data_IF_239896803588
#
_entry.id   IF_239896803588
#
_cell.length_a   1.000
_cell.length_b   1.000
_cell.length_c   1.000
_cell.angle_alpha   90.00
_cell.angle_beta   90.00
_cell.angle_gamma   90.00
#
_symmetry.space_group_name_H-M   'P 1'
#
loop_
_entity.id
_entity.type
_entity.pdbx_description
1 polymer ?
#
# COMPACT_ATOMS: atom_id res chain seq x y z
N UNK A 1 4.21 -6.21 106.70
CA UNK A 1 3.19 -5.41 106.69
C UNK A 1 3.26 -4.72 105.21
N UNK A 2 1.94 -4.84 104.40
CA UNK A 2 2.01 -3.23 103.49
C UNK A 2 2.29 -2.82 102.49
N UNK A 3 2.22 -2.95 101.59
CA UNK A 3 1.80 -2.04 100.20
C UNK A 3 2.07 -0.38 100.30
N UNK A 4 2.45 -0.12 99.24
CA UNK A 4 1.78 0.77 98.62
C UNK A 4 2.80 1.35 97.22
N UNK A 5 2.29 1.70 96.26
CA UNK A 5 2.52 1.55 94.94
C UNK A 5 2.39 3.08 94.48
N UNK A 6 3.80 4.05 93.81
CA UNK A 6 3.38 4.86 92.65
C UNK A 6 4.07 4.79 91.61
N UNK A 7 3.81 5.43 90.37
CA UNK A 7 4.15 6.00 88.91
C UNK A 7 5.77 5.62 88.66
N UNK A 8 5.51 4.71 88.27
CA UNK A 8 7.28 5.08 86.21
C UNK A 8 6.05 5.48 85.08
N UNK A 9 6.56 6.90 85.07
CA UNK A 9 5.98 7.62 83.79
C UNK A 9 6.80 6.64 82.72
N UNK A 10 6.56 5.78 81.66
CA UNK A 10 7.27 5.83 80.49
C UNK A 10 7.28 6.92 79.37
N UNK A 11 8.13 7.48 79.27
CA UNK A 11 8.32 8.67 77.63
C UNK A 11 8.91 7.22 76.91
N UNK A 12 7.74 7.01 75.82
CA UNK A 12 7.71 6.75 75.23
C UNK A 12 8.58 7.49 74.12
N UNK A 13 9.52 6.97 72.99
CA UNK A 13 10.09 8.17 71.96
C UNK A 13 9.10 7.45 70.80
N UNK A 14 8.52 8.82 70.44
CA UNK A 14 7.86 8.88 69.25
C UNK A 14 8.56 8.67 68.18
N UNK A 15 8.76 7.77 67.70
CA UNK A 15 9.97 7.36 66.03
C UNK A 15 8.99 7.54 64.98
N UNK A 16 8.65 8.75 64.47
CA UNK A 16 8.23 9.55 63.03
C UNK A 16 8.66 8.51 62.05
N UNK A 17 8.39 7.65 61.56
CA UNK A 17 8.68 6.93 60.31
C UNK A 17 8.27 7.50 59.42
N UNK A 18 9.34 8.34 59.42
CA UNK A 18 8.56 9.43 57.65
C UNK A 18 9.21 8.14 56.39
N UNK A 19 7.61 7.61 56.15
CA UNK A 19 7.75 6.70 54.35
C UNK A 19 7.81 8.01 53.62
N UNK A 20 9.28 8.02 53.29
CA UNK A 20 9.42 8.98 51.72
C UNK A 20 8.60 7.78 50.48
N UNK A 21 7.44 8.10 50.24
CA UNK A 21 6.83 7.76 49.02
C UNK A 21 7.57 7.76 48.21
N UNK A 22 9.21 6.66 47.79
CA UNK A 22 9.30 7.22 46.33
C UNK A 22 8.45 7.37 44.78
N UNK A 23 8.11 8.40 44.02
CA UNK A 23 7.41 8.64 43.24
C UNK A 23 7.54 7.64 42.00
N UNK A 24 6.44 6.91 42.20
CA UNK A 24 6.40 5.85 41.09
C UNK A 24 7.08 6.45 39.88
N UNK A 25 8.07 5.87 39.27
CA UNK A 25 8.66 6.11 37.92
C UNK A 25 7.42 5.68 36.88
N UNK A 26 6.99 7.40 36.34
CA UNK A 26 5.85 7.18 35.56
C UNK A 26 6.66 6.04 33.94
N UNK A 27 5.73 5.25 33.71
CA UNK A 27 6.40 4.41 32.14
C UNK A 27 5.73 4.60 31.29
N UNK A 28 6.52 4.78 30.23
CA UNK A 28 5.69 5.03 28.65
C UNK A 28 4.33 4.22 28.46
N UNK A 29 4.58 2.92 29.18
CA UNK A 29 2.73 2.39 29.35
C UNK A 29 2.09 2.67 29.67
N UNK A 30 1.97 3.70 31.09
CA UNK A 30 1.13 4.61 31.29
C UNK A 30 0.42 5.85 30.47
N UNK A 31 1.19 6.28 29.72
CA UNK A 31 0.57 7.31 28.70
C UNK A 31 0.42 6.43 27.25
N UNK A 32 0.61 5.48 27.31
CA UNK A 32 0.11 4.40 25.99
C UNK A 32 -1.43 3.94 26.57
N UNK A 33 -1.39 3.18 27.80
CA UNK A 33 -3.12 3.29 28.92
C UNK A 33 -3.86 4.36 28.78
N UNK A 34 -3.64 5.38 28.93
CA UNK A 34 -3.98 6.65 28.96
C UNK A 34 -4.51 7.22 27.51
N UNK A 35 -3.92 6.81 26.16
CA UNK A 35 -4.23 6.79 24.53
C UNK A 35 -5.16 5.71 24.34
N UNK A 36 -4.93 4.75 24.78
CA UNK A 36 -5.93 3.66 24.35
C UNK A 36 -7.21 3.87 24.90
N UNK A 37 -7.25 4.85 26.24
CA UNK A 37 -8.75 5.18 26.77
C UNK A 37 -9.22 6.10 26.37
N UNK A 38 -8.38 6.81 25.48
CA UNK A 38 -8.65 7.97 24.76
C UNK A 38 -8.46 9.33 25.00
N UNK A 39 -7.58 9.19 26.12
CA UNK A 39 -6.83 10.26 27.12
C UNK A 39 -5.57 11.31 26.95
N UNK A 40 -6.05 12.00 25.77
CA UNK A 40 -4.91 12.10 24.48
C UNK A 40 -4.27 13.17 25.17
N UNK A 41 -4.50 14.04 26.21
CA UNK A 41 -3.97 15.04 26.79
C UNK A 41 -2.56 14.43 28.29
N UNK A 42 -3.78 13.70 28.89
CA UNK A 42 -2.70 12.67 29.91
C UNK A 42 -1.74 11.71 29.29
N UNK A 43 -1.79 11.43 27.72
CA UNK A 43 -0.75 10.16 27.58
C UNK A 43 0.35 11.47 26.97
N UNK A 44 -0.15 12.56 26.86
CA UNK A 44 1.40 13.42 26.09
C UNK A 44 1.86 13.85 27.80
N UNK A 45 1.02 14.30 28.69
CA UNK A 45 1.50 14.72 29.90
C UNK A 45 2.56 13.58 30.62
N UNK A 46 1.70 12.16 30.17
CA UNK A 46 3.07 11.06 30.79
C UNK A 46 4.47 10.93 30.07
N UNK A 47 3.45 10.71 28.53
CA UNK A 47 5.08 11.14 28.03
C UNK A 47 6.29 11.54 28.08
N UNK A 48 5.96 13.03 27.82
CA UNK A 48 6.60 14.58 28.31
C UNK A 48 7.85 14.49 28.76
N UNK A 49 8.20 13.85 30.24
CA UNK A 49 9.01 13.84 31.16
C UNK A 49 9.91 12.41 30.47
N UNK A 50 9.82 11.80 30.19
CA UNK A 50 10.61 10.50 29.85
C UNK A 50 10.95 11.01 27.88
N UNK A 51 10.23 11.56 27.36
CA UNK A 51 10.71 11.83 25.97
C UNK A 51 11.91 12.94 26.55
N UNK A 52 11.83 14.07 27.11
CA UNK A 52 13.06 14.48 27.88
C UNK A 52 14.11 14.03 28.24
N UNK A 53 13.70 12.81 29.17
CA UNK A 53 14.49 12.05 29.72
C UNK A 53 15.64 11.35 28.84
N UNK A 54 14.71 10.96 27.54
CA UNK A 54 15.85 10.46 26.60
C UNK A 54 15.13 9.17 25.98
N UNK A 55 13.65 8.96 26.85
CA UNK A 55 13.42 7.62 26.57
C UNK A 55 12.67 7.58 24.55
N UNK A 56 12.91 6.43 23.96
CA UNK A 56 13.15 6.52 22.60
C UNK A 56 11.43 6.23 22.43
N UNK A 57 11.10 5.38 23.35
CA UNK A 57 9.34 4.97 23.17
C UNK A 57 8.73 6.27 23.23
N UNK A 58 8.72 7.01 24.54
CA UNK A 58 8.16 8.01 24.94
C UNK A 58 8.27 9.22 23.43
N UNK A 59 9.82 9.30 22.79
CA UNK A 59 9.92 10.46 21.99
C UNK A 59 8.83 10.20 20.74
N UNK A 60 9.08 8.52 20.22
CA UNK A 60 8.17 8.36 19.16
C UNK A 60 6.60 8.73 19.73
N UNK A 61 6.27 8.37 20.35
CA UNK A 61 4.74 8.62 21.00
C UNK A 61 4.60 10.23 20.86
N UNK A 62 5.37 11.10 21.32
CA UNK A 62 5.25 12.58 21.63
C UNK A 62 5.28 12.81 20.27
N UNK A 63 6.07 12.18 19.15
CA UNK A 63 6.01 12.59 17.62
C UNK A 63 4.49 12.48 16.71
N UNK A 64 4.14 10.85 17.29
CA UNK A 64 2.72 10.92 16.56
C UNK A 64 1.40 11.80 17.52
N UNK A 65 1.79 11.99 18.79
CA UNK A 65 1.02 12.76 18.99
C UNK A 65 0.64 14.29 18.36
N UNK A 66 2.48 15.29 18.11
CA UNK A 66 2.18 16.34 17.10
C UNK A 66 1.72 15.87 15.53
N UNK A 67 2.29 14.90 15.27
CA UNK A 67 1.76 14.76 13.95
C UNK A 67 0.19 14.56 13.88
N UNK A 68 0.03 13.59 14.40
CA UNK A 68 -1.54 13.53 14.78
C UNK A 68 -2.46 14.61 14.97
N UNK A 69 -1.99 15.77 15.81
CA UNK A 69 -2.77 16.29 16.95
C UNK A 69 -3.29 15.66 17.83
N UNK A 70 -3.67 14.78 18.55
CA UNK A 70 -4.33 14.45 19.52
C UNK A 70 -3.22 14.45 21.31
N UNK A 71 -4.06 15.42 21.97
CA UNK A 71 -3.55 15.95 23.07
C UNK A 71 -2.64 17.15 23.40
N UNK A 72 -2.37 17.27 21.86
CA UNK A 72 -1.84 18.50 21.40
C UNK A 72 -1.73 19.34 19.91
N UNK A 73 -2.09 20.17 19.72
CA UNK A 73 -1.86 20.79 18.30
C UNK A 73 -1.31 20.26 17.06
N UNK A 74 -1.76 20.40 15.84
CA UNK A 74 -0.79 19.70 15.04
C UNK A 74 0.39 20.39 14.80
N UNK A 75 1.49 19.88 15.13
CA UNK A 75 2.83 20.25 14.35
C UNK A 75 3.68 19.32 13.95
N UNK A 76 4.04 19.84 12.64
CA UNK A 76 4.88 18.35 12.22
C UNK A 76 6.28 18.98 12.20
N UNK A 77 7.00 19.95 12.38
CA UNK A 77 7.75 20.58 12.88
C UNK A 77 8.28 19.64 14.41
N UNK A 78 7.80 20.12 15.06
CA UNK A 78 7.63 18.72 16.40
C UNK A 78 7.59 17.44 16.42
N UNK A 79 7.27 16.95 15.70
CA UNK A 79 6.70 15.46 15.02
C UNK A 79 8.14 15.14 14.46
N UNK A 80 8.61 16.12 13.35
CA UNK A 80 10.16 15.59 12.79
C UNK A 80 11.11 15.65 13.83
N UNK A 81 10.98 16.68 14.61
CA UNK A 81 11.87 17.17 15.72
C UNK A 81 12.11 15.42 16.81
N UNK A 82 10.83 14.97 17.04
CA UNK A 82 10.59 13.72 18.03
C UNK A 82 11.16 12.52 17.62
N UNK A 83 10.92 12.78 16.20
CA UNK A 83 11.20 11.11 15.29
C UNK A 83 12.58 11.33 15.58
N UNK A 84 13.20 12.55 14.70
CA UNK A 84 14.69 12.61 14.67
C UNK A 84 15.60 11.58 15.66
N UNK A 85 14.58 12.28 17.25
CA UNK A 85 15.22 11.99 18.44
C UNK A 85 15.68 10.46 18.63
N UNK A 86 14.13 9.73 18.82
CA UNK A 86 13.78 8.46 18.39
C UNK A 86 14.62 7.50 17.19
N UNK A 87 14.53 8.19 16.41
CA UNK A 87 15.79 7.28 15.03
C UNK A 87 16.41 7.31 15.27
N UNK A 88 17.72 8.30 16.10
CA UNK A 88 19.08 8.38 15.89
C UNK A 88 19.06 6.85 17.20
N UNK A 89 18.16 7.16 18.45
CA UNK A 89 18.67 5.83 18.73
C UNK A 89 18.63 4.27 18.48
N UNK A 90 17.99 4.23 17.47
CA UNK A 90 17.65 3.06 16.57
C UNK A 90 15.89 2.81 16.62
N UNK A 91 15.45 3.73 16.76
CA UNK A 91 13.81 3.35 16.79
C UNK A 91 13.42 2.88 15.22
N UNK A 92 13.09 2.10 15.11
CA UNK A 92 12.57 1.81 13.70
C UNK A 92 11.77 2.48 13.32
N UNK A 93 10.03 2.39 13.85
CA UNK A 93 8.94 2.91 13.45
C UNK A 93 9.19 4.65 13.46
N UNK A 94 10.03 5.45 14.27
CA UNK A 94 10.54 6.44 14.39
C UNK A 94 11.00 7.29 12.93
N UNK A 95 12.12 5.91 12.58
CA UNK A 95 12.50 6.37 11.18
C UNK A 95 11.39 5.91 10.08
N UNK A 96 11.16 5.01 9.51
CA UNK A 96 9.87 4.95 9.31
C UNK A 96 9.12 6.64 8.90
N UNK A 97 8.43 7.36 10.06
CA UNK A 97 7.53 8.24 9.98
C UNK A 97 8.35 9.60 9.89
N UNK A 98 9.74 9.49 10.25
CA UNK A 98 10.95 10.53 10.04
C UNK A 98 11.18 11.10 8.35
N UNK A 99 10.95 9.53 7.43
CA UNK A 99 10.88 9.77 6.25
C UNK A 99 10.16 10.38 5.85
N UNK A 100 8.60 9.75 6.13
CA UNK A 100 7.16 10.44 5.67
C UNK A 100 7.34 11.81 5.36
N UNK A 101 6.93 12.89 7.53
CA UNK A 101 7.14 13.74 7.12
C UNK A 101 8.01 14.56 6.59
N UNK A 102 9.32 14.00 6.71
CA UNK A 102 10.17 14.85 5.65
C UNK A 102 9.85 15.04 4.30
N UNK A 103 9.63 13.47 3.34
CA UNK A 103 9.06 13.80 2.43
C UNK A 103 7.76 14.54 2.29
N UNK A 104 6.36 14.62 3.16
CA UNK A 104 5.00 15.51 3.14
C UNK A 104 5.83 17.13 2.76
N UNK A 105 6.58 17.67 4.07
CA UNK A 105 7.20 18.60 4.08
C UNK A 105 7.94 19.20 2.77
N UNK A 106 7.34 18.46 1.72
CA UNK A 106 8.59 19.04 0.30
C UNK A 106 10.16 18.36 0.39
N UNK A 107 10.73 18.16 1.33
CA UNK A 107 12.12 18.20 1.26
C UNK A 107 12.28 16.22 0.80
N UNK A 108 11.81 15.80 -0.23
CA UNK A 108 11.96 14.41 -0.86
C UNK A 108 13.02 14.01 -0.64
N UNK A 109 14.35 14.95 -1.48
CA UNK A 109 15.32 13.99 -1.50
C UNK A 109 16.61 13.88 0.02
N UNK A 110 15.96 14.86 0.59
CA UNK A 110 16.21 14.61 2.02
C UNK A 110 15.65 13.15 2.71
N UNK A 111 14.78 12.64 2.09
CA UNK A 111 13.44 11.91 3.07
C UNK A 111 13.87 10.86 2.36
N UNK A 112 14.35 10.97 0.93
CA UNK A 112 14.56 9.27 0.51
C UNK A 112 15.65 8.44 0.90
N UNK A 113 16.89 8.55 1.78
CA UNK A 113 17.75 7.68 2.24
C UNK A 113 16.86 7.18 3.66
N UNK A 114 15.84 7.20 3.69
CA UNK A 114 15.09 6.99 5.24
C UNK A 114 14.01 6.13 4.06
N UNK A 115 13.19 6.73 3.33
CA UNK A 115 12.20 5.82 2.54
C UNK A 115 12.80 4.58 2.16
N UNK A 116 13.95 4.51 1.68
CA UNK A 116 14.85 3.44 0.99
C UNK A 116 14.95 2.83 2.03
N UNK A 117 15.36 2.53 3.20
CA UNK A 117 15.91 1.99 4.26
C UNK A 117 14.43 1.40 5.29
N UNK A 118 13.54 2.22 5.25
CA UNK A 118 11.96 1.61 6.00
C UNK A 118 11.40 0.54 4.62
N UNK A 119 11.81 0.92 3.25
CA UNK A 119 10.93 -0.05 2.26
C UNK A 119 11.40 -1.10 2.27
N UNK A 120 13.16 -1.27 2.26
CA UNK A 120 14.04 -2.46 2.56
C UNK A 120 13.45 -3.43 3.62
N UNK A 121 13.30 -2.40 4.93
CA UNK A 121 12.44 -3.56 5.94
C UNK A 121 11.20 -3.81 5.98
N UNK A 122 10.65 -3.26 4.71
CA UNK A 122 8.93 -4.18 4.31
C UNK A 122 7.94 -3.28 4.91
N UNK A 123 8.78 -1.84 5.29
CA UNK A 123 7.42 -0.60 5.16
C UNK A 123 6.42 -0.38 4.34
N UNK A 124 5.08 -0.64 4.19
CA UNK A 124 3.95 -0.66 3.17
C UNK A 124 4.05 1.08 2.33
N UNK A 125 4.18 2.22 2.97
CA UNK A 125 3.96 3.23 2.91
C UNK A 125 5.28 3.72 1.94
N UNK A 126 6.62 3.58 3.24
CA UNK A 126 7.61 3.60 2.04
C UNK A 126 8.21 2.95 0.67
N UNK A 127 7.28 1.62 1.03
CA UNK A 127 7.51 0.90 -0.02
C UNK A 127 6.39 1.44 -1.36
N UNK A 128 5.35 1.92 -1.40
CA UNK A 128 4.69 3.05 -1.77
C UNK A 128 5.22 4.06 -2.47
N UNK A 129 5.63 4.64 -1.68
CA UNK A 129 6.57 6.16 -1.64
C UNK A 129 7.85 5.74 -2.86
N UNK A 130 8.37 4.75 -2.52
CA UNK A 130 9.76 4.55 -3.37
C UNK A 130 9.41 3.81 -4.92
N UNK A 131 8.55 3.35 -4.60
CA UNK A 131 7.84 2.43 -6.04
C UNK A 131 7.19 3.59 -6.80
N UNK A 132 6.54 4.55 -6.07
CA UNK A 132 6.17 6.08 -7.22
C UNK A 132 7.00 6.68 -7.92
N UNK A 133 8.60 6.69 -6.72
CA UNK A 133 9.62 7.50 -7.73
C UNK A 133 10.47 6.88 -8.40
N UNK A 134 10.22 5.35 -8.61
CA UNK A 134 10.94 4.44 -9.32
C UNK A 134 9.99 4.76 -10.57
N UNK A 135 8.98 4.75 -10.43
CA UNK A 135 7.87 5.05 -11.77
C UNK A 135 8.30 6.18 -12.57
N UNK A 136 8.15 6.60 -12.22
CA UNK A 136 8.70 8.51 -12.29
C UNK A 136 9.95 9.11 -13.10
N UNK A 137 10.59 8.59 -12.64
CA UNK A 137 12.29 8.59 -12.20
C UNK A 137 12.57 9.77 -11.74
N UNK A 138 11.69 11.05 -11.23
CA UNK A 138 11.90 12.24 -10.41
C UNK A 138 13.15 12.05 -9.55
N UNK A 139 13.25 11.47 -8.22
CA UNK A 139 13.86 11.51 -7.09
C UNK A 139 15.04 10.47 -7.48
N UNK A 140 14.79 9.32 -8.21
CA UNK A 140 15.71 8.18 -8.28
C UNK A 140 15.48 8.07 -9.29
N UNK A 141 16.77 6.80 -10.42
CA UNK A 141 16.39 6.30 -11.74
C UNK A 141 15.39 5.10 -11.69
N UNK A 142 14.63 5.44 -13.13
CA UNK A 142 13.45 4.79 -13.32
C UNK A 142 13.66 3.26 -13.62
N UNK A 143 13.14 2.63 -12.78
CA UNK A 143 12.25 0.96 -12.53
C UNK A 143 11.71 0.37 -12.81
N UNK A 144 10.62 0.62 -13.92
CA UNK A 144 9.68 -0.09 -13.83
C UNK A 144 9.29 -1.51 -12.94
N UNK A 145 9.88 -2.20 -13.04
CA UNK A 145 10.12 -3.76 -12.48
C UNK A 145 9.83 -3.71 -11.26
N UNK A 146 11.16 -2.62 -10.72
CA UNK A 146 11.05 -2.60 -9.09
C UNK A 146 9.95 -1.99 -8.78
N UNK A 147 9.53 -0.72 -9.38
CA UNK A 147 8.30 0.50 -9.30
C UNK A 147 6.84 -1.09 -8.83
N UNK A 148 6.74 -1.56 -9.77
CA UNK A 148 6.02 -2.59 -9.86
C UNK A 148 5.88 -3.47 -8.93
N UNK A 149 6.78 -4.15 -8.21
CA UNK A 149 6.86 -5.34 -7.41
C UNK A 149 6.81 -4.67 -5.80
N UNK A 150 7.48 -3.29 -5.67
CA UNK A 150 7.42 -2.54 -4.38
C UNK A 150 5.96 -2.14 -4.59
N UNK A 151 4.96 -1.82 -4.74
CA UNK A 151 3.78 -1.23 -5.27
C UNK A 151 2.99 -2.59 -4.87
N UNK A 152 3.21 -3.70 -5.08
CA UNK A 152 2.75 -5.14 -5.13
C UNK A 152 2.99 -5.23 -3.58
N UNK A 153 4.05 -5.51 -3.28
CA UNK A 153 4.44 -5.75 -1.82
C UNK A 153 3.24 -4.80 -0.91
N UNK A 154 3.62 -3.44 -0.85
CA UNK A 154 2.62 -3.00 -0.37
C UNK A 154 1.22 -3.30 -0.39
N UNK A 155 0.71 -3.32 -1.67
CA UNK A 155 -0.81 -3.86 -1.56
C UNK A 155 -0.95 -5.06 -0.99
N UNK A 156 0.08 -5.79 -0.88
CA UNK A 156 -0.23 -7.14 -0.19
C UNK A 156 -0.68 -7.29 0.99
N UNK A 157 0.67 -6.22 1.73
CA UNK A 157 0.65 -5.94 3.04
C UNK A 157 -0.85 -4.93 3.13
N UNK A 158 -1.71 -4.61 2.63
CA UNK A 158 -3.24 -3.97 2.90
C UNK A 158 -3.55 -3.01 2.61
N UNK A 159 -2.31 -2.12 2.12
CA UNK A 159 -2.22 -1.22 1.83
C UNK A 159 -3.03 -0.53 0.32
N UNK A 160 -4.53 0.28 1.00
CA UNK A 160 -5.16 0.24 0.05
C UNK A 160 -5.04 1.33 -1.18
N UNK A 161 -4.18 2.27 -0.84
CA UNK A 161 -3.71 3.47 -2.07
C UNK A 161 -2.50 2.70 -3.05
N UNK A 162 -1.89 1.53 -2.58
CA UNK A 162 -0.78 0.86 -3.46
C UNK A 162 -2.11 -0.40 -3.92
N UNK A 163 -2.74 -0.51 -3.61
CA UNK A 163 -3.84 -1.36 -4.16
C UNK A 163 -4.69 -0.88 -5.64
N UNK A 164 -5.08 0.65 -5.01
CA UNK A 164 -5.45 1.56 -6.50
C UNK A 164 -4.33 1.61 -7.26
N UNK A 165 -3.58 1.86 -7.06
CA UNK A 165 -1.53 2.66 -8.09
C UNK A 165 -1.65 1.31 -9.04
N UNK A 166 -1.79 -0.31 -8.18
CA UNK A 166 -1.48 -1.24 -9.06
C UNK A 166 -2.42 -1.58 -10.37
N UNK A 167 -3.50 -1.16 -9.96
CA UNK A 167 -4.90 -1.24 -11.09
C UNK A 167 -4.35 -0.63 -12.35
N UNK A 168 -3.48 0.62 -11.81
CA UNK A 168 -2.89 1.98 -12.54
C UNK A 168 -1.86 1.24 -13.26
N UNK A 169 -0.93 0.87 -12.64
CA UNK A 169 0.36 0.55 -13.15
C UNK A 169 0.04 -0.85 -14.09
N UNK A 170 -1.38 -1.56 -13.71
CA UNK A 170 -1.07 -2.98 -14.51
C UNK A 170 -1.67 -2.60 -15.90
N UNK A 171 -2.13 -1.29 -16.88
CA UNK A 171 -2.11 -0.37 -17.68
C UNK A 171 -1.27 0.59 -18.39
N UNK A 172 -0.20 0.84 -17.83
CA UNK A 172 1.22 1.77 -17.77
C UNK A 172 2.23 0.99 -17.70
N UNK A 173 2.79 -0.05 -17.22
CA UNK A 173 3.47 -0.66 -17.19
C UNK A 173 3.48 -1.87 -18.58
N UNK A 174 4.52 -1.85 -19.03
CA UNK A 174 4.38 -3.23 -20.27
C UNK A 174 4.23 -4.85 -19.32
N UNK A 175 3.70 -5.65 -20.01
CA UNK A 175 3.45 -6.47 -19.40
C UNK A 175 4.81 -7.28 -19.09
N UNK A 176 6.00 -7.71 -20.04
CA UNK A 176 7.23 -7.76 -19.47
C UNK A 176 7.99 -7.21 -18.36
N UNK A 177 7.75 -6.06 -18.20
CA UNK A 177 8.30 -5.11 -17.06
C UNK A 177 7.82 -5.56 -16.06
N UNK A 178 6.09 -6.04 -16.10
CA UNK A 178 5.54 -6.37 -14.62
C UNK A 178 5.54 -7.97 -14.26
N UNK A 179 6.18 -8.69 -15.56
CA UNK A 179 6.58 -10.07 -15.09
C UNK A 179 7.65 -10.34 -14.62
N UNK A 180 8.77 -9.24 -14.77
CA UNK A 180 10.00 -9.18 -13.78
C UNK A 180 9.78 -8.65 -12.45
N UNK A 181 9.16 -7.77 -12.56
CA UNK A 181 8.73 -7.10 -11.10
C UNK A 181 8.29 -8.59 -10.25
N UNK A 182 7.12 -9.03 -10.26
CA UNK A 182 6.09 -10.22 -10.16
C UNK A 182 7.59 -11.48 -9.50
N UNK A 183 8.77 -11.26 -10.50
CA UNK A 183 9.88 -12.52 -9.99
C UNK A 183 11.08 -11.84 -9.14
N UNK A 184 10.22 -10.89 -8.91
CA UNK A 184 11.74 -10.20 -7.59
C UNK A 184 10.93 -10.47 -6.25
N UNK A 185 9.53 -11.04 -6.02
CA UNK A 185 8.70 -10.95 -4.83
C UNK A 185 9.01 -11.79 -3.80
N UNK A 186 9.56 -12.91 -4.07
CA UNK A 186 9.90 -14.12 -3.22
C UNK A 186 11.70 -13.82 -2.79
N UNK A 187 12.44 -13.18 -3.19
CA UNK A 187 13.70 -12.55 -2.84
C UNK A 187 13.56 -11.37 -2.24
N UNK A 188 12.76 -10.59 -2.59
CA UNK A 188 12.36 -9.12 -1.78
C UNK A 188 11.89 -9.81 -0.23
N UNK A 189 10.43 -10.66 -0.54
CA UNK A 189 9.99 -11.06 1.45
C UNK A 189 11.16 -11.58 2.14
N UNK A 190 12.26 -12.35 1.61
CA UNK A 190 13.67 -13.39 2.14
C UNK A 190 14.17 -11.77 2.74
N UNK A 191 14.40 -10.97 1.87
CA UNK A 191 16.11 -9.30 1.96
C UNK A 191 14.74 -9.19 3.13
N UNK A 192 13.52 -8.49 2.95
CA UNK A 192 13.06 -7.55 4.11
C UNK A 192 12.84 -8.50 5.04
N UNK A 193 12.76 -9.31 5.60
CA UNK A 193 13.01 -10.25 6.71
C UNK A 193 14.71 -10.58 7.12
N UNK A 194 15.21 -10.60 6.38
CA UNK A 194 16.63 -10.62 6.77
C UNK A 194 17.02 -8.88 7.20
N UNK A 195 16.85 -7.97 6.51
CA UNK A 195 16.87 -6.46 7.18
C UNK A 195 15.97 -6.37 8.30
N UNK A 196 15.15 -6.42 8.77
CA UNK A 196 14.13 -6.29 9.84
C UNK A 196 14.77 -6.97 10.61
N UNK A 197 15.55 -8.59 10.59
CA UNK A 197 16.03 -8.86 11.90
C UNK A 197 17.49 -8.37 12.19
N UNK A 198 18.47 -7.83 11.10
CA UNK A 198 19.56 -7.02 11.33
C UNK A 198 19.31 -5.86 11.95
N UNK A 199 18.19 -4.74 12.00
CA UNK A 199 18.03 -3.62 12.55
C UNK A 199 17.37 -3.58 13.58
N UNK A 200 16.66 -5.21 14.19
CA UNK A 200 16.73 -5.44 15.60
C UNK A 200 17.77 -5.83 15.99
N UNK A 201 18.68 -6.51 15.72
CA UNK A 201 20.07 -6.90 16.13
C UNK A 201 20.83 -5.54 16.37
N UNK A 202 21.15 -4.43 15.67
CA UNK A 202 21.91 -3.58 15.55
C UNK A 202 21.43 -2.09 16.48
N UNK A 203 20.19 -2.35 17.24
CA UNK A 203 19.68 -1.43 17.67
C UNK A 203 19.64 -1.54 19.29
N UNK A 204 20.74 -2.87 19.26
CA UNK A 204 20.77 -3.37 20.91
C UNK A 204 21.35 -2.10 21.39
N UNK A 205 21.33 -1.80 22.49
CA UNK A 205 22.11 -0.86 23.56
C UNK A 205 23.70 -1.80 23.74
N UNK A 206 25.04 -1.17 23.02
CA UNK A 206 26.12 -1.53 24.25
C UNK A 206 25.90 -1.97 25.62
N UNK A 207 26.49 -2.77 25.98
CA UNK A 207 26.67 -3.04 27.52
C UNK A 207 26.64 -2.37 28.63
N UNK A 208 27.26 -1.11 28.05
CA UNK A 208 27.89 -0.17 29.03
C UNK A 208 26.15 1.19 29.65
N UNK A 209 25.17 0.70 28.62
CA UNK A 209 24.22 1.96 28.71
C UNK A 209 23.28 0.65 30.20
N UNK A 210 22.95 1.56 31.23
CA UNK A 210 21.77 0.34 31.73
C UNK A 210 20.26 0.33 31.45
N UNK A 211 20.31 -0.40 31.92
CA UNK A 211 19.17 -0.71 30.77
C UNK A 211 17.57 -0.21 31.40
N UNK A 212 17.24 0.10 29.96
CA UNK A 212 15.85 1.22 30.02
C UNK A 212 14.72 -0.09 29.93
N UNK A 213 14.15 -0.38 30.78
CA UNK A 213 13.29 -1.68 30.72
C UNK A 213 12.47 -1.88 29.58
N UNK A 214 12.77 -3.32 29.04
CA UNK A 214 12.22 -3.32 27.61
C UNK A 214 10.76 -3.92 27.73
N UNK A 215 9.74 -2.68 27.45
CA UNK A 215 8.63 -2.50 27.81
C UNK A 215 8.53 -2.65 25.56
N UNK A 216 7.53 -3.21 25.78
CA UNK A 216 6.77 -3.67 24.37
C UNK A 216 6.32 -2.29 24.21
N UNK A 217 6.70 -1.49 22.99
CA UNK A 217 6.11 -0.53 22.17
C UNK A 217 4.64 -1.23 21.93
N UNK A 218 3.57 -0.21 22.75
CA UNK A 218 2.40 -0.46 22.33
C UNK A 218 2.33 -0.05 20.51
N UNK A 219 2.01 -1.67 20.06
CA UNK A 219 1.46 -1.38 18.89
C UNK A 219 -0.03 -0.55 18.82
N UNK A 220 0.42 0.48 18.98
CA UNK A 220 -0.53 1.32 18.50
C UNK A 220 -0.82 1.31 17.15
N UNK A 221 -2.46 1.09 16.81
CA UNK A 221 -2.72 0.44 15.73
C UNK A 221 -1.90 1.43 14.40
N UNK A 222 -1.59 0.48 13.51
CA UNK A 222 -1.10 1.13 12.29
C UNK A 222 -1.80 2.04 12.12
N UNK A 223 -1.35 3.53 11.56
CA UNK A 223 -1.99 4.17 11.74
C UNK A 223 -3.06 3.50 10.73
N UNK A 224 -4.20 3.44 11.06
CA UNK A 224 -5.67 3.20 10.76
C UNK A 224 -5.46 4.13 9.03
N UNK A 225 -5.43 3.35 7.82
CA UNK A 225 -5.78 4.07 6.69
C UNK A 225 -6.84 4.72 7.05
N UNK A 226 -7.26 6.07 7.11
CA UNK A 226 -8.28 6.51 8.09
C UNK A 226 -9.24 6.45 6.94
N UNK A 227 -10.07 5.64 7.02
CA UNK A 227 -11.14 5.60 6.11
C UNK A 227 -11.54 6.82 6.67
N UNK A 228 -11.28 8.10 6.02
CA UNK A 228 -11.89 9.37 6.31
C UNK A 228 -11.06 10.16 5.28
N UNK A 229 -10.38 9.86 4.12
CA UNK A 229 -10.74 10.03 2.78
C UNK A 229 -12.21 9.98 2.37
N UNK A 230 -13.24 11.08 2.53
CA UNK A 230 -14.40 11.36 2.07
C UNK A 230 -14.43 11.45 0.89
N UNK A 231 -14.49 11.02 -0.25
CA UNK A 231 -14.67 11.75 -1.57
C UNK A 231 -15.58 12.94 -1.46
N UNK A 232 -15.25 14.34 -1.77
CA UNK A 232 -16.49 15.16 -2.14
C UNK A 232 -17.73 14.85 -2.47
N UNK A 233 -19.09 14.90 -1.99
CA UNK A 233 -20.32 14.50 -2.63
C UNK A 233 -20.46 14.03 -3.82
N UNK A 234 -20.50 13.07 -4.79
CA UNK A 234 -20.93 13.20 -6.27
C UNK A 234 -22.63 13.98 -5.83
N UNK A 235 -22.25 15.28 -6.50
CA UNK A 235 -23.43 16.13 -6.89
C UNK A 235 -24.39 15.65 -7.38
N UNK A 236 -25.78 14.77 -7.09
CA UNK A 236 -26.44 14.14 -7.87
C UNK A 236 -27.44 15.26 -8.96
N UNK A 237 -27.40 15.16 -9.83
CA UNK A 237 -28.26 16.45 -10.51
C UNK A 237 -29.85 16.26 -10.35
N UNK A 238 -30.31 17.21 -9.58
CA UNK A 238 -31.47 17.60 -8.88
C UNK A 238 -31.83 18.11 -10.12
N UNK A 239 -33.53 17.65 -10.21
CA UNK A 239 -33.98 18.22 -11.52
C UNK A 239 -34.88 20.02 -10.98
N UNK A 240 -34.02 20.97 -11.92
CA UNK A 240 -34.44 22.34 -11.28
C UNK A 240 -36.18 22.43 -12.18
N UNK A 241 -37.40 22.86 -10.75
CA UNK A 241 -37.94 23.62 -11.43
C UNK A 241 -38.15 24.84 -11.41
N UNK A 242 -37.66 25.60 -12.46
CA UNK A 242 -38.22 27.17 -12.56
C UNK A 242 -37.83 27.11 -14.15
N UNK A 243 -39.28 27.62 -14.63
CA UNK A 243 -39.30 28.46 -16.71
C UNK A 243 -38.32 29.16 -16.67
N UNK A 244 -37.80 29.52 -18.33
CA UNK A 244 -36.95 29.83 -18.85
C UNK A 244 -37.63 31.83 -19.30
N UNK A 245 -36.23 32.21 -18.50
CA UNK A 245 -36.25 33.64 -19.47
C UNK A 245 -35.26 34.22 -20.30
N UNK A 246 -34.97 35.07 -21.68
CA UNK A 246 -34.23 34.57 -22.87
C UNK A 246 -33.62 34.99 -22.79
N UNK A 247 -31.97 34.44 -23.72
CA UNK A 247 -31.22 34.66 -24.17
C UNK A 247 -30.87 35.94 -25.25
N UNK A 248 -29.67 36.77 -24.59
CA UNK A 248 -29.05 37.47 -25.47
C UNK A 248 -28.03 38.55 -24.37
N UNK A 249 -26.87 38.92 -24.27
CA UNK A 249 -25.88 39.77 -23.58
C UNK A 249 -25.33 39.20 -22.99
N UNK A 250 -24.99 37.93 -22.18
CA UNK A 250 -23.93 37.42 -20.98
C UNK A 250 -22.69 36.90 -21.74
N UNK A 251 -22.86 36.93 -22.59
CA UNK A 251 -20.86 36.82 -23.19
C UNK A 251 -20.22 37.81 -22.69
N UNK A 252 -20.60 39.26 -23.09
CA UNK A 252 -19.45 40.46 -22.85
C UNK A 252 -19.93 40.77 -21.10
N UNK A 253 -20.79 40.76 -20.51
CA UNK A 253 -20.51 40.50 -18.76
C UNK A 253 -20.01 39.68 -18.16
N UNK A 254 -19.60 38.80 -18.85
CA UNK A 254 -18.44 37.30 -18.53
C UNK A 254 -17.46 37.40 -18.32
N UNK A 255 -16.97 38.74 -19.34
CA UNK A 255 -15.87 38.99 -19.98
C UNK A 255 -15.15 39.90 -18.96
N UNK A 256 -16.23 41.08 -18.21
CA UNK A 256 -16.01 41.98 -17.34
C UNK A 256 -15.93 41.40 -16.15
N UNK A 257 -16.66 40.56 -15.38
CA UNK A 257 -16.75 39.80 -14.30
C UNK A 257 -15.55 38.96 -14.36
N UNK A 258 -14.44 38.49 -14.90
CA UNK A 258 -13.55 37.93 -15.09
C UNK A 258 -12.55 38.66 -14.08
N UNK A 259 -12.55 40.08 -15.13
CA UNK A 259 -11.31 40.84 -14.67
C UNK A 259 -11.09 41.30 -13.58
N UNK A 260 -12.90 41.27 -12.86
CA UNK A 260 -12.94 42.37 -11.59
C UNK A 260 -12.50 40.97 -10.25
N UNK A 261 -12.37 39.30 -10.59
CA UNK A 261 -12.38 38.82 -10.28
C UNK A 261 -11.06 38.15 -9.95
N UNK A 262 -10.27 38.55 -11.11
CA UNK A 262 -8.64 38.33 -11.11
C UNK A 262 -7.90 39.33 -10.29
N UNK A 263 -8.42 40.45 -9.61
CA UNK A 263 -8.05 41.93 -8.87
C UNK A 263 -8.29 41.10 -7.27
N UNK A 264 -9.58 40.79 -7.33
CA UNK A 264 -9.70 40.15 -5.42
C UNK A 264 -9.43 39.33 -4.97
N UNK A 265 -8.16 38.45 -5.33
CA UNK A 265 -7.79 37.35 -4.94
C UNK A 265 -6.15 37.47 -4.43
N UNK A 266 -5.65 38.82 -4.48
CA UNK A 266 -4.56 39.09 -3.88
C UNK A 266 -4.40 39.21 -2.78
N UNK A 267 -5.37 38.95 -1.95
CA UNK A 267 -5.53 39.27 -0.20
C UNK A 267 -5.70 37.92 0.09
N UNK A 268 -5.06 36.78 0.73
CA UNK A 268 -4.58 36.08 2.02
C UNK A 268 -5.64 34.45 2.02
N UNK A 269 -4.50 33.60 2.49
CA UNK A 269 -4.61 32.66 2.61
C UNK A 269 -5.18 31.56 3.63
N UNK A 270 -5.89 30.43 3.79
CA UNK A 270 -5.13 29.22 4.30
C UNK A 270 -5.36 28.23 3.66
N UNK A 271 -3.79 27.38 3.62
CA UNK A 271 -4.14 26.28 2.39
C UNK A 271 -3.92 24.98 2.91
N UNK A 272 -4.65 24.12 2.86
CA UNK A 272 -4.57 22.31 2.41
C UNK A 272 -5.24 22.47 1.09
N UNK A 273 -4.45 22.63 0.27
CA UNK A 273 -5.11 21.36 -0.84
C UNK A 273 -3.81 20.86 -1.75
N UNK A 274 -3.96 19.24 -1.73
CA UNK A 274 -3.02 18.22 -2.71
C UNK A 274 -3.45 19.10 -4.08
N UNK A 275 -2.49 19.32 -4.91
CA UNK A 275 -2.84 19.29 -6.32
C UNK A 275 -1.98 18.01 -6.40
N UNK A 276 -2.59 17.44 -7.54
CA UNK A 276 -1.56 16.35 -8.10
C UNK A 276 -0.40 17.32 -8.86
N UNK A 277 0.34 16.73 -8.79
CA UNK A 277 2.14 17.25 -9.81
C UNK A 277 1.00 17.11 -11.38
N UNK A 278 1.74 18.14 -11.86
CA UNK A 278 0.84 18.40 -13.38
C UNK A 278 1.40 17.80 -14.04
N UNK A 279 0.34 16.37 -14.99
CA UNK A 279 0.38 15.66 -15.96
C UNK A 279 0.88 17.42 -17.13
N UNK A 280 2.07 17.57 -17.51
CA UNK A 280 2.46 17.79 -18.94
C UNK A 280 3.83 17.64 -19.90
N UNK A 281 3.48 17.43 -20.72
CA UNK A 281 4.50 17.00 -21.49
C UNK A 281 3.92 16.26 -23.15
N UNK A 282 3.76 17.20 -24.12
CA UNK A 282 2.93 16.76 -25.32
C UNK A 282 3.75 15.50 -25.77
N UNK A 283 3.08 14.64 -26.46
CA UNK A 283 3.78 13.34 -26.75
C UNK A 283 4.05 13.73 -28.36
N UNK A 284 5.56 13.52 -28.79
CA UNK A 284 6.00 13.51 -30.25
C UNK A 284 5.45 13.14 -31.43
N UNK A 285 4.74 13.82 -32.12
CA UNK A 285 3.92 13.46 -33.46
C UNK A 285 4.48 12.15 -33.91
N UNK A 286 3.59 11.15 -34.13
CA UNK A 286 4.22 10.19 -35.33
C UNK A 286 4.78 10.31 -36.78
N UNK A 287 6.09 10.09 -36.85
CA UNK A 287 6.69 9.84 -38.62
C UNK A 287 5.50 8.87 -39.18
N UNK A 288 5.23 9.15 -40.31
CA UNK A 288 4.26 8.78 -41.55
C UNK A 288 4.91 7.14 -41.55
N UNK A 289 4.42 6.28 -42.47
CA UNK A 289 4.34 5.05 -42.71
C UNK A 289 5.10 4.88 -43.84
N UNK A 290 6.04 3.77 -43.87
CA UNK A 290 7.37 3.46 -44.72
C UNK A 290 6.69 1.93 -45.41
N UNK A 291 6.69 1.48 -46.93
CA UNK A 291 5.75 0.49 -47.23
C UNK A 291 5.86 -0.74 -46.95
N UNK A 292 5.08 -1.42 -47.29
CA UNK A 292 5.38 -3.34 -46.78
C UNK A 292 6.06 -3.54 -47.53
N UNK A 293 6.63 -4.70 -46.92
CA UNK A 293 7.51 -5.85 -47.66
C UNK A 293 6.99 -6.55 -48.65
N UNK A 294 7.13 -7.15 -50.11
CA UNK A 294 6.40 -8.23 -50.60
C UNK A 294 6.56 -9.94 -49.82
N UNK A 295 5.13 -9.65 -50.32
CA UNK A 295 5.19 -11.73 -49.94
C UNK A 295 6.07 -12.32 -51.13
N UNK A 296 6.60 -13.18 -50.41
CA UNK A 296 7.03 -14.52 -51.83
C UNK A 296 6.59 -15.59 -51.47
N UNK A 297 6.28 -16.00 -52.94
CA UNK A 297 5.55 -17.39 -52.57
C UNK A 297 6.61 -18.49 -52.70
N UNK A 298 5.63 -18.87 -51.73
CA UNK A 298 7.05 -20.67 -52.07
C UNK A 298 5.47 -21.70 -52.40
N UNK A 299 5.54 -22.27 -53.30
CA UNK A 299 5.29 -23.45 -53.83
C UNK A 299 5.65 -24.74 -52.98
N UNK A 300 4.96 -25.69 -52.93
CA UNK A 300 4.94 -26.85 -52.47
C UNK A 300 5.38 -27.88 -52.61
N UNK A 301 6.76 -28.54 -52.09
CA UNK A 301 7.27 -29.47 -52.14
C UNK A 301 6.96 -30.65 -51.55
N UNK A 302 6.80 -32.57 -52.05
CA UNK A 302 5.93 -33.54 -51.88
C UNK A 302 6.15 -34.09 -50.87
N UNK A 303 5.12 -35.14 -50.34
CA UNK A 303 5.12 -35.80 -49.30
C UNK A 303 6.28 -36.83 -49.25
N UNK A 304 6.41 -37.48 -47.98
CA UNK A 304 6.61 -39.01 -47.78
C UNK A 304 5.65 -39.91 -47.06
N UNK A 305 5.56 -41.00 -47.23
CA UNK A 305 4.66 -42.28 -46.61
C UNK A 305 4.05 -42.24 -45.25
N UNK A 306 3.24 -42.71 -45.06
CA UNK A 306 2.04 -43.30 -44.27
C UNK A 306 3.13 -43.49 -42.92
N UNK A 307 2.36 -42.72 -41.79
CA UNK A 307 2.47 -43.09 -40.73
C UNK A 307 0.89 -43.59 -39.94
N UNK A 308 0.87 -44.79 -38.38
CA UNK A 308 0.15 -45.64 -38.81
C UNK A 308 -1.36 -44.50 -37.91
N UNK A 309 -2.24 -45.15 -38.42
CA UNK A 309 -4.31 -44.77 -38.17
C UNK A 309 -4.19 -44.43 -36.79
N UNK A 310 -4.59 -43.43 -36.25
CA UNK A 310 -4.53 -43.11 -34.84
C UNK A 310 -5.89 -44.29 -34.51
N UNK A 311 -5.74 -44.66 -33.36
CA UNK A 311 -6.89 -45.53 -32.26
C UNK A 311 -8.40 -44.77 -32.40
N UNK A 312 -9.13 -45.49 -32.41
CA UNK A 312 -10.47 -44.67 -31.91
C UNK A 312 -10.39 -44.24 -30.87
N UNK A 313 -10.67 -42.50 -30.84
CA UNK A 313 -10.69 -41.33 -29.71
C UNK A 313 -11.98 -41.89 -29.11
N UNK A 314 -11.44 -42.97 -27.70
CA UNK A 314 -13.35 -43.06 -26.80
C UNK A 314 -13.41 -41.99 -26.28
N UNK A 315 -15.02 -42.41 -26.57
CA UNK A 315 -15.36 -41.09 -25.89
C UNK A 315 -15.69 -41.52 -24.50
N UNK A 316 -14.71 -40.19 -24.22
CA UNK A 316 -13.90 -39.86 -22.90
C UNK A 316 -15.04 -39.25 -22.09
N UNK A 317 -15.84 -39.65 -21.12
CA UNK A 317 -16.57 -39.13 -19.99
C UNK A 317 -15.71 -38.27 -19.23
N UNK A 318 -16.57 -37.11 -19.62
CA UNK A 318 -15.89 -35.58 -18.70
C UNK A 318 -15.29 -35.95 -17.39
N UNK A 319 -14.25 -35.63 -17.24
CA UNK A 319 -13.43 -35.70 -15.72
C UNK A 319 -13.67 -34.62 -15.25
N UNK A 320 -13.01 -34.11 -14.24
CA UNK A 320 -13.39 -33.25 -12.76
C UNK A 320 -12.45 -32.30 -13.61
N UNK A 321 -11.42 -32.57 -13.95
CA UNK A 321 -10.37 -31.46 -14.67
C UNK A 321 -11.08 -30.34 -16.31
N UNK A 322 -10.59 -29.03 -15.25
CA UNK A 322 -10.97 -28.53 -16.00
C UNK A 322 -9.38 -26.67 -16.76
N UNK A 323 -10.04 -25.97 -17.64
CA UNK A 323 -9.06 -25.40 -17.29
C UNK A 323 -9.49 -23.92 -17.85
N UNK A 324 -9.27 -22.76 -16.77
CA UNK A 324 -9.80 -21.35 -16.51
C UNK A 324 -8.48 -20.82 -17.38
N UNK A 325 -9.72 -20.02 -18.38
CA UNK A 325 -9.40 -19.21 -19.64
C UNK A 325 -8.92 -17.60 -19.05
N UNK A 326 -10.28 -17.30 -17.90
CA UNK A 326 -10.44 -15.80 -17.56
C UNK A 326 -11.46 -15.49 -16.64
N UNK A 327 -11.11 -14.49 -15.82
CA UNK A 327 -12.15 -14.06 -14.91
C UNK A 327 -12.43 -12.77 -14.90
N UNK A 328 -14.25 -12.49 -14.87
CA UNK A 328 -14.38 -10.91 -15.53
C UNK A 328 -15.18 -10.54 -14.44
N UNK A 329 -15.42 -9.54 -14.29
CA UNK A 329 -16.57 -8.89 -13.73
C UNK A 329 -17.49 -8.75 -14.60
N UNK A 330 -17.13 -8.40 -15.84
CA UNK A 330 -18.95 -8.70 -16.73
C UNK A 330 -18.92 -10.19 -17.26
N UNK A 331 -20.12 -10.88 -17.22
CA UNK A 331 -19.85 -11.69 -18.46
C UNK A 331 -20.05 -12.00 -19.49
N UNK A 332 -20.63 -10.78 -20.04
CA UNK A 332 -20.65 -10.57 -21.74
C UNK A 332 -19.03 -10.32 -21.97
N UNK A 333 -17.81 -10.08 -21.46
CA UNK A 333 -16.77 -10.39 -21.41
C UNK A 333 -15.63 -11.65 -21.30
N UNK A 334 -16.21 -12.46 -20.79
CA UNK A 334 -16.37 -13.79 -20.86
C UNK A 334 -16.50 -14.71 -21.83
N UNK A 335 -17.86 -13.94 -22.35
CA UNK A 335 -18.58 -14.83 -23.57
C UNK A 335 -17.84 -14.57 -25.02
N UNK A 336 -16.94 -12.92 -25.07
CA UNK A 336 -16.54 -12.23 -25.99
C UNK A 336 -15.21 -13.01 -26.14
N UNK A 337 -14.51 -13.45 -25.01
CA UNK A 337 -13.18 -13.81 -25.08
C UNK A 337 -13.65 -15.66 -25.49
N UNK A 338 -14.46 -16.38 -25.07
CA UNK A 338 -14.64 -17.51 -25.73
C UNK A 338 -14.81 -17.04 -27.42
N UNK A 339 -15.38 -16.56 -27.41
CA UNK A 339 -15.63 -16.55 -29.30
C UNK A 339 -14.68 -16.42 -29.61
N UNK A 340 -13.96 -15.31 -29.47
CA UNK A 340 -12.52 -14.89 -29.83
C UNK A 340 -11.19 -16.19 -29.96
N UNK A 341 -11.14 -16.68 -28.72
CA UNK A 341 -10.66 -18.33 -28.50
C UNK A 341 -10.90 -18.92 -29.46
N UNK A 342 -12.30 -19.60 -29.73
CA UNK A 342 -12.71 -20.65 -30.55
C UNK A 342 -12.17 -20.46 -32.09
N UNK A 343 -12.45 -19.23 -32.43
CA UNK A 343 -12.44 -19.28 -33.82
C UNK A 343 -10.58 -18.94 -34.02
N UNK A 344 -9.82 -18.77 -33.01
CA UNK A 344 -8.19 -18.30 -33.30
C UNK A 344 -7.47 -20.13 -32.84
N UNK A 345 -8.30 -20.85 -31.70
CA UNK A 345 -7.60 -21.85 -31.37
C UNK A 345 -8.75 -23.34 -32.22
N UNK A 346 -8.59 -24.48 -32.97
CA UNK A 346 -9.37 -24.95 -33.32
C UNK A 346 -9.56 -26.24 -31.50
N UNK A 347 -7.97 -26.20 -31.00
CA UNK A 347 -8.53 -27.04 -29.58
C UNK A 347 -9.30 -26.19 -28.95
N UNK A 348 -9.55 -24.80 -28.89
CA UNK A 348 -10.79 -24.21 -27.92
C UNK A 348 -11.73 -24.41 -28.32
N UNK A 349 -12.30 -24.33 -29.39
CA UNK A 349 -13.64 -24.89 -30.51
C UNK A 349 -14.27 -26.15 -30.14
N UNK A 350 -13.00 -27.26 -30.14
CA UNK A 350 -13.17 -28.36 -29.84
C UNK A 350 -13.36 -28.98 -28.00
N UNK A 351 -13.36 -27.96 -27.40
CA UNK A 351 -14.00 -27.61 -25.96
C UNK A 351 -15.28 -27.30 -25.73
N UNK A 352 -16.09 -27.40 -24.20
CA UNK A 352 -17.09 -27.00 -23.88
C UNK A 352 -16.95 -26.21 -22.63
N UNK A 353 -17.56 -24.51 -23.60
CA UNK A 353 -17.94 -23.45 -22.02
C UNK A 353 -18.19 -23.54 -21.05
N UNK A 354 -17.28 -23.11 -19.69
CA UNK A 354 -18.62 -22.91 -18.81
C UNK A 354 -18.33 -21.65 -17.99
N UNK A 355 -19.18 -20.92 -17.73
CA UNK A 355 -19.44 -19.54 -17.00
C UNK A 355 -19.61 -19.96 -15.75
N UNK A 356 -18.86 -19.81 -14.55
CA UNK A 356 -19.03 -19.93 -12.87
C UNK A 356 -19.14 -18.88 -12.58
N UNK A 357 -20.18 -18.23 -12.09
CA UNK A 357 -20.09 -17.31 -11.11
C UNK A 357 -19.51 -17.75 -9.69
N UNK A 358 -18.57 -16.73 -9.23
CA UNK A 358 -17.88 -16.75 -8.05
C UNK A 358 -18.28 -15.78 -7.56
N UNK A 359 -19.28 -15.21 -6.21
CA UNK A 359 -19.39 -13.31 -6.03
C UNK A 359 -19.30 -12.75 -7.03
N UNK A 360 -18.82 -11.31 -7.57
CA UNK A 360 -19.17 -10.33 -8.02
C UNK A 360 -18.46 -10.61 -10.00
N UNK A 361 -18.03 -12.30 -9.41
CA UNK A 361 -17.07 -12.47 -11.25
C UNK A 361 -17.13 -13.71 -11.65
N UNK A 362 -17.06 -13.60 -13.12
CA UNK A 362 -17.53 -15.18 -13.79
C UNK A 362 -15.93 -15.58 -14.03
N UNK A 363 -16.22 -16.58 -13.57
CA UNK A 363 -14.74 -17.65 -14.08
C UNK A 363 -14.99 -18.01 -15.75
N UNK A 364 -14.95 -18.06 -16.85
CA UNK A 364 -14.92 -18.55 -17.49
C UNK A 364 -13.48 -20.29 -17.68
N UNK A 365 -14.42 -20.89 -18.24
CA UNK A 365 -13.33 -22.61 -17.74
C UNK A 365 -13.63 -23.64 -19.22
N UNK A 366 -12.58 -23.89 -19.71
CA UNK A 366 -12.95 -25.41 -21.08
C UNK A 366 -12.81 -26.39 -20.38
N UNK A 367 -13.98 -27.26 -20.69
CA UNK A 367 -14.56 -28.52 -20.07
C UNK A 367 -14.43 -29.22 -20.66
N UNK A 368 -14.33 -31.02 -19.78
CA UNK A 368 -14.09 -32.12 -21.04
C UNK A 368 -12.89 -33.05 -21.21
N UNK A 369 -12.05 -31.98 -20.15
CA UNK A 369 -10.63 -33.02 -19.95
C UNK A 369 -10.98 -34.26 -19.09
N UNK A 370 -10.49 -35.27 -19.72
CA UNK A 370 -10.53 -36.57 -18.99
C UNK A 370 -9.51 -36.63 -17.27
N UNK A 371 -8.48 -36.26 -17.88
CA UNK A 371 -7.10 -35.93 -16.81
C UNK A 371 -6.75 -34.96 -16.62
N UNK A 372 -5.74 -34.62 -15.65
CA UNK A 372 -4.82 -33.27 -15.35
C UNK A 372 -4.18 -33.49 -16.87
N UNK A 373 -3.39 -34.03 -16.77
CA UNK A 373 -2.34 -34.13 -18.01
C UNK A 373 -3.51 -33.43 -19.58
N UNK A 374 -4.25 -33.72 -19.92
CA UNK A 374 -5.14 -33.50 -20.47
C UNK A 374 -5.31 -31.66 -20.85
N UNK A 375 -5.77 -31.28 -19.58
CA UNK A 375 -5.81 -30.17 -19.14
C UNK A 375 -4.66 -29.42 -19.00
N UNK A 376 -3.79 -29.90 -19.05
CA UNK A 376 -2.22 -29.45 -18.99
C UNK A 376 -2.10 -29.10 -19.94
N UNK A 377 -2.02 -29.71 -21.25
CA UNK A 377 -1.79 -30.05 -21.99
C UNK A 377 -2.31 -28.69 -22.95
N UNK A 378 -3.84 -28.84 -23.20
CA UNK A 378 -4.30 -27.35 -23.31
C UNK A 378 -3.73 -26.40 -22.86
N UNK A 379 -3.41 -26.21 -21.55
CA UNK A 379 -3.10 -24.49 -21.31
C UNK A 379 -1.86 -24.56 -21.46
N UNK A 380 -0.87 -25.32 -21.89
CA UNK A 380 0.19 -25.36 -22.36
C UNK A 380 0.33 -24.66 -23.70
N UNK A 381 -0.69 -25.31 -24.64
CA UNK A 381 -0.65 -24.89 -26.01
C UNK A 381 -1.04 -23.10 -26.07
N UNK A 382 -2.19 -22.94 -25.20
CA UNK A 382 -2.62 -21.49 -25.17
C UNK A 382 -1.80 -20.46 -24.06
N UNK A 383 -0.82 -20.84 -23.80
CA UNK A 383 0.34 -20.32 -22.69
C UNK A 383 1.48 -19.72 -23.85
N UNK A 384 1.52 -20.84 -25.14
CA UNK A 384 3.18 -20.20 -25.90
C UNK A 384 2.17 -19.04 -26.86
N UNK A 385 1.09 -19.06 -26.69
CA UNK A 385 -0.04 -18.31 -27.82
C UNK A 385 0.35 -16.56 -27.21
N UNK A 386 0.60 -16.53 -25.75
CA UNK A 386 0.38 -15.29 -24.80
C UNK A 386 -1.55 -15.91 -24.17
N UNK A 387 -1.97 -16.87 -24.36
CA UNK A 387 -3.37 -16.46 -23.67
C UNK A 387 -3.23 -17.69 -21.93
N UNK A 388 -3.97 -16.91 -21.20
CA UNK A 388 -3.76 -17.05 -19.62
C UNK A 388 -4.33 -18.77 -19.93
N UNK A 389 -4.06 -19.10 -18.79
CA UNK A 389 -4.61 -20.55 -18.79
C UNK A 389 -4.13 -20.97 -17.47
N UNK A 390 -5.06 -21.52 -16.71
CA UNK A 390 -4.94 -21.99 -15.47
C UNK A 390 -5.81 -23.54 -15.51
N UNK A 391 -5.28 -24.91 -14.90
CA UNK A 391 -5.80 -26.37 -14.61
C UNK A 391 -6.44 -26.30 -13.51
N UNK A 392 -7.37 -26.51 -13.33
CA UNK A 392 -8.11 -26.51 -11.66
C UNK A 392 -8.85 -28.14 -11.80
N UNK A 393 -9.42 -28.41 -10.79
CA UNK A 393 -10.35 -29.44 -10.47
C UNK A 393 -11.86 -28.98 -10.35
N UNK A 394 -12.59 -29.89 -10.19
CA UNK A 394 -13.86 -29.58 -10.17
C UNK A 394 -14.51 -28.52 -8.90
#
# INVERSE_FOLDING_TARGET
>A
MRSFRTALRLALPIASALALAMPAQADVKDGVDAWQAGDFAKAVAEWRPLALAGDADAQFNLGQAYKLGRGVPVDLTQAESWYRRAAKQGHLQAEDNLGLVIFTAGRQKEAMPYIIRSAERGEPRAQYVLGTALFNGDLIAKDWPRSYALTKRASDAGLTVASARLVQLDQLVPLDQRQRGLAMLPQMEKDETRARLAAVSAGAPEPDAAPAPTIRTASLPASEPGASYTPPPLIEPQPSAAKPAKARDAATAASEATADAVAATAAAKPGTSYAAPPLAGPLPATPAAAPAPKRIRVEPAATPDAAPKPAPVRAATAGPWRAQLGAFAVDGNAKKLWAALARKYPAVAAQTPAYVKAGSVTRLHATGFATRADAQGFCATLQKSGQACLVIDK
#
